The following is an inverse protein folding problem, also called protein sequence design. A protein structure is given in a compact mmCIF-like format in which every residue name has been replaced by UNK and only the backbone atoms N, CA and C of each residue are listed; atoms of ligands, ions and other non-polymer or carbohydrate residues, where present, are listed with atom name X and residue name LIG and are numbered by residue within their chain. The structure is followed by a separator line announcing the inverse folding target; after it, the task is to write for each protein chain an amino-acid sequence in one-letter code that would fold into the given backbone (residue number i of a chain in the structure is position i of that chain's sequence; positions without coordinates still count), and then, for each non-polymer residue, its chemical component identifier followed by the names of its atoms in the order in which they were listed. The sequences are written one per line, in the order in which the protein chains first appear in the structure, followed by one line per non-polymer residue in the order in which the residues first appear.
data_IF_684440388190
#
_entry.id   IF_684440388190
#
_cell.length_a   1.000
_cell.length_b   1.000
_cell.length_c   1.000
_cell.angle_alpha   90.00
_cell.angle_beta   90.00
_cell.angle_gamma   90.00
#
_symmetry.space_group_name_H-M   'P 1'
#
loop_
_entity.id
_entity.type
_entity.pdbx_description
1 polymer ?
#
# COMPACT_ATOMS: atom_id res chain seq x y z
N UNK A 1 -11.33 -32.28 -53.33
CA UNK A 1 -12.68 -33.02 -52.42
C UNK A 1 -12.45 -32.73 -51.44
N UNK A 2 -12.53 -31.30 -50.64
CA UNK A 2 -13.13 -30.66 -50.14
C UNK A 2 -13.77 -30.59 -48.98
N UNK A 3 -12.83 -30.12 -48.26
CA UNK A 3 -12.89 -29.63 -46.51
C UNK A 3 -13.92 -29.14 -46.15
N UNK A 4 -15.16 -29.96 -45.63
CA UNK A 4 -17.29 -29.17 -45.73
C UNK A 4 -16.53 -28.62 -43.89
N UNK A 5 -16.37 -26.86 -43.95
CA UNK A 5 -16.92 -26.22 -43.05
C UNK A 5 -18.02 -26.45 -42.59
N UNK A 6 -18.55 -27.20 -41.28
CA UNK A 6 -19.18 -27.03 -40.60
C UNK A 6 -19.76 -25.96 -39.87
N UNK A 7 -20.28 -25.07 -40.42
CA UNK A 7 -20.78 -23.40 -39.58
C UNK A 7 -21.73 -24.20 -38.36
N UNK A 8 -21.31 -23.29 -37.16
CA UNK A 8 -22.34 -22.98 -36.30
C UNK A 8 -23.22 -22.56 -36.62
N UNK A 9 -25.02 -23.37 -36.09
CA UNK A 9 -26.17 -22.76 -35.82
C UNK A 9 -25.80 -21.04 -35.14
N UNK A 10 -27.18 -20.46 -35.14
CA UNK A 10 -26.87 -19.00 -34.53
C UNK A 10 -27.60 -19.41 -33.41
N UNK A 11 -28.54 -20.79 -33.07
CA UNK A 11 -29.20 -20.94 -31.86
C UNK A 11 -27.81 -22.00 -31.14
N UNK A 12 -26.95 -22.27 -31.68
CA UNK A 12 -25.53 -22.53 -30.98
C UNK A 12 -24.59 -21.74 -30.60
N UNK A 13 -24.75 -20.69 -31.69
CA UNK A 13 -24.00 -18.71 -31.17
C UNK A 13 -24.42 -18.51 -30.34
N UNK A 14 -25.63 -18.48 -30.32
CA UNK A 14 -26.43 -17.91 -28.91
C UNK A 14 -26.11 -19.03 -27.70
N UNK A 15 -25.87 -19.94 -27.51
CA UNK A 15 -25.91 -20.64 -26.53
C UNK A 15 -24.54 -20.62 -26.15
N UNK A 16 -23.63 -20.58 -26.89
CA UNK A 16 -22.68 -20.16 -26.31
C UNK A 16 -22.11 -18.73 -25.52
N UNK A 17 -22.02 -17.89 -26.57
CA UNK A 17 -22.57 -16.62 -26.07
C UNK A 17 -22.92 -16.55 -24.53
N UNK A 18 -24.44 -16.78 -24.42
CA UNK A 18 -24.97 -16.91 -22.96
C UNK A 18 -24.22 -17.70 -22.12
N UNK A 19 -23.48 -18.54 -22.40
CA UNK A 19 -22.46 -19.39 -21.82
C UNK A 19 -21.33 -18.61 -21.21
N UNK A 20 -20.88 -17.79 -22.43
CA UNK A 20 -19.50 -16.87 -21.73
C UNK A 20 -20.33 -15.43 -21.27
N UNK A 21 -21.15 -15.05 -21.37
CA UNK A 21 -22.09 -14.01 -20.70
C UNK A 21 -22.11 -14.15 -18.91
N UNK A 22 -22.36 -15.93 -18.89
CA UNK A 22 -22.94 -16.28 -18.04
C UNK A 22 -21.88 -16.74 -16.77
N UNK A 23 -20.84 -17.70 -17.21
CA UNK A 23 -19.56 -16.98 -16.56
C UNK A 23 -18.87 -16.31 -15.89
N UNK A 24 -18.63 -14.47 -17.26
CA UNK A 24 -18.34 -13.37 -16.69
C UNK A 24 -19.08 -12.84 -15.27
N UNK A 25 -20.10 -13.16 -15.56
CA UNK A 25 -20.96 -12.45 -14.78
C UNK A 25 -20.94 -13.29 -12.79
N UNK A 26 -20.64 -14.83 -13.12
CA UNK A 26 -21.00 -15.79 -11.83
C UNK A 26 -18.81 -15.06 -11.25
N UNK A 27 -17.68 -15.17 -12.58
CA UNK A 27 -16.67 -14.74 -11.79
C UNK A 27 -16.14 -13.17 -11.06
N UNK A 28 -17.17 -12.77 -11.78
CA UNK A 28 -17.54 -10.65 -11.32
C UNK A 28 -17.87 -10.79 -9.96
N UNK A 29 -19.09 -11.80 -9.83
CA UNK A 29 -20.02 -12.15 -8.73
C UNK A 29 -18.91 -12.72 -7.38
N UNK A 30 -18.27 -13.55 -7.92
CA UNK A 30 -17.07 -14.36 -7.09
C UNK A 30 -15.77 -13.15 -6.30
N UNK A 31 -15.48 -12.75 -7.60
CA UNK A 31 -14.47 -11.01 -7.18
C UNK A 31 -14.91 -10.35 -6.44
N UNK A 32 -16.16 -9.60 -6.46
CA UNK A 32 -16.67 -8.43 -5.85
C UNK A 32 -17.05 -8.97 -4.32
N UNK A 33 -17.72 -10.46 -3.83
CA UNK A 33 -17.79 -11.16 -2.92
C UNK A 33 -16.24 -10.89 -2.65
N UNK A 34 -15.29 -11.47 -3.29
CA UNK A 34 -13.83 -12.06 -2.19
C UNK A 34 -13.00 -10.58 -2.08
N UNK A 35 -13.82 -9.41 -2.59
CA UNK A 35 -12.76 -8.04 -2.35
C UNK A 35 -13.77 -7.53 -1.29
N UNK A 36 -15.05 -7.81 -0.64
CA UNK A 36 -16.02 -7.74 0.32
C UNK A 36 -15.07 -8.15 2.15
N UNK A 37 -14.60 -9.06 1.71
CA UNK A 37 -13.68 -10.09 2.94
C UNK A 37 -12.72 -9.59 2.95
N UNK A 38 -11.61 -8.74 2.01
CA UNK A 38 -10.91 -7.99 2.16
C UNK A 38 -10.46 -6.84 2.72
N UNK A 39 -12.06 -6.18 2.36
CA UNK A 39 -11.60 -4.61 3.31
C UNK A 39 -12.23 -4.76 4.00
N UNK A 40 -13.17 -5.61 5.23
CA UNK A 40 -13.55 -5.53 6.58
C UNK A 40 -12.33 -5.21 7.08
N UNK A 41 -12.48 -4.73 8.28
CA UNK A 41 -11.27 -4.95 9.44
C UNK A 41 -11.90 -6.03 10.42
N UNK A 42 -11.15 -6.90 10.60
CA UNK A 42 -11.40 -7.75 11.76
C UNK A 42 -12.62 -7.05 13.23
N UNK A 43 -13.77 -8.01 12.85
CA UNK A 43 -14.73 -6.85 13.92
C UNK A 43 -13.77 -7.89 15.32
N UNK A 44 -13.12 -7.24 16.34
CA UNK A 44 -13.16 -7.64 17.06
C UNK A 44 -14.30 -7.84 18.01
N UNK A 45 -14.69 -9.27 18.40
CA UNK A 45 -16.20 -9.28 19.02
C UNK A 45 -15.72 -8.80 20.39
N UNK A 46 -16.96 -8.10 20.31
CA UNK A 46 -18.09 -7.53 21.42
C UNK A 46 -19.35 -7.25 21.02
N UNK A 47 -20.32 -7.91 21.91
CA UNK A 47 -21.86 -7.49 22.06
C UNK A 47 -22.30 -5.76 21.42
N UNK A 48 -23.63 -5.88 20.72
CA UNK A 48 -24.51 -4.78 21.18
C UNK A 48 -24.65 -3.78 22.30
N UNK A 49 -24.07 -2.68 22.58
CA UNK A 49 -25.00 -1.66 23.26
C UNK A 49 -24.84 -0.57 23.27
N UNK A 50 -25.39 0.34 22.97
CA UNK A 50 -25.08 2.07 23.24
C UNK A 50 -24.63 3.10 22.50
N UNK A 51 -26.10 3.55 21.75
CA UNK A 51 -24.91 4.93 21.18
C UNK A 51 -24.18 5.76 21.20
N UNK A 52 -22.87 6.48 21.40
CA UNK A 52 -22.49 7.56 21.18
C UNK A 52 -22.64 7.68 19.66
N UNK A 53 -23.06 9.28 18.99
CA UNK A 53 -22.91 9.97 18.17
C UNK A 53 -21.97 9.92 17.83
N UNK A 54 -21.14 9.35 16.98
CA UNK A 54 -19.59 9.34 16.38
C UNK A 54 -20.45 10.38 15.50
N UNK A 55 -19.38 11.62 15.82
CA UNK A 55 -19.87 12.58 14.46
C UNK A 55 -19.00 11.72 13.31
N UNK A 56 -19.94 11.52 12.48
CA UNK A 56 -19.25 10.58 10.95
C UNK A 56 -17.72 11.84 10.05
N UNK A 57 -16.64 11.40 10.76
CA UNK A 57 -15.10 11.26 10.48
C UNK A 57 -15.59 11.17 8.91
N UNK A 58 -15.64 12.23 8.21
CA UNK A 58 -15.93 12.42 6.80
C UNK A 58 -14.42 11.42 6.68
N UNK A 59 -15.14 9.94 5.76
CA UNK A 59 -14.02 9.16 5.11
C UNK A 59 -13.81 9.15 3.89
N UNK A 60 -14.48 10.42 3.40
CA UNK A 60 -13.28 11.19 2.16
C UNK A 60 -11.93 11.77 2.58
N UNK A 61 -12.00 12.31 3.45
CA UNK A 61 -10.38 13.01 4.15
C UNK A 61 -9.46 11.91 4.15
N UNK A 62 -8.14 12.16 3.37
CA UNK A 62 -6.97 11.08 3.41
C UNK A 62 -7.05 10.87 4.77
N UNK A 63 -7.08 9.70 5.14
CA UNK A 63 -6.59 9.22 6.85
C UNK A 63 -5.22 9.57 6.65
N UNK A 64 -4.87 10.25 7.92
CA UNK A 64 -3.27 10.79 8.07
C UNK A 64 -2.02 9.38 8.19
N UNK A 65 -1.46 9.58 7.36
CA UNK A 65 -0.36 8.24 7.23
C UNK A 65 0.26 8.28 8.40
N UNK A 66 0.27 6.69 8.95
CA UNK A 66 0.39 6.54 10.23
C UNK A 66 2.20 6.15 10.21
N UNK A 67 3.25 7.00 10.35
CA UNK A 67 4.14 6.96 11.08
C UNK A 67 5.15 5.87 11.17
N UNK A 68 4.67 5.46 13.01
CA UNK A 68 4.96 3.85 13.32
C UNK A 68 4.84 3.03 12.49
N UNK A 69 3.45 2.75 11.58
CA UNK A 69 3.52 1.65 11.27
C UNK A 69 3.94 1.51 9.73
N UNK A 70 4.37 2.50 8.99
CA UNK A 70 5.38 2.49 7.61
C UNK A 70 6.83 2.51 8.23
N UNK A 71 7.24 3.81 9.51
CA UNK A 71 8.43 2.98 9.73
C UNK A 71 8.66 1.31 10.46
N UNK A 72 7.79 1.00 10.93
CA UNK A 72 8.35 -0.74 11.50
C UNK A 72 7.85 -1.34 9.84
N UNK A 73 7.14 -1.07 8.80
CA UNK A 73 6.97 -2.00 7.75
C UNK A 73 8.20 -1.63 6.79
N UNK A 74 8.90 -0.47 6.81
CA UNK A 74 10.33 0.16 5.63
C UNK A 74 11.23 -0.22 6.39
N UNK A 75 11.47 0.40 7.14
CA UNK A 75 12.66 1.03 7.78
C UNK A 75 13.74 0.17 9.14
N UNK A 76 12.48 -0.45 10.08
CA UNK A 76 12.84 -0.93 11.06
C UNK A 76 13.66 -2.26 11.11
N UNK A 77 13.43 -2.86 9.88
CA UNK A 77 14.18 -3.99 9.30
C UNK A 77 15.91 -4.41 9.06
N UNK A 78 15.91 -3.55 8.51
CA UNK A 78 17.43 -2.83 8.53
C UNK A 78 18.07 -1.55 9.64
N UNK A 79 17.13 -0.91 10.28
CA UNK A 79 17.70 0.04 10.76
C UNK A 79 17.63 -0.17 12.66
N UNK A 80 16.93 -1.24 12.85
CA UNK A 80 16.51 -1.22 14.02
C UNK A 80 14.91 -0.50 14.38
N UNK A 81 14.61 -0.94 15.45
CA UNK A 81 13.13 -1.10 15.48
C UNK A 81 13.08 0.73 16.33
N UNK A 82 14.10 0.89 17.17
CA UNK A 82 14.20 2.34 17.68
C UNK A 82 15.45 3.09 17.20
N UNK A 83 15.67 3.08 15.51
CA UNK A 83 16.32 3.39 14.59
C UNK A 83 17.63 3.37 14.94
N UNK A 84 18.06 2.51 15.76
CA UNK A 84 19.28 2.46 16.00
C UNK A 84 20.62 1.49 15.75
N UNK A 85 20.10 1.32 14.41
CA UNK A 85 21.21 1.03 13.61
C UNK A 85 20.82 -0.53 13.92
N UNK A 86 21.69 -1.66 12.64
CA UNK A 86 21.63 -2.84 12.31
C UNK A 86 22.28 -3.67 11.28
N UNK A 87 21.84 -3.84 10.22
CA UNK A 87 22.25 -3.88 8.62
C UNK A 87 22.67 -2.86 8.02
N UNK A 88 21.95 -1.43 8.47
CA UNK A 88 21.89 -0.04 7.90
C UNK A 88 22.01 0.51 8.92
N UNK A 89 22.94 1.82 8.93
CA UNK A 89 23.45 2.56 9.81
C UNK A 89 22.38 3.16 10.88
N UNK A 90 22.90 4.01 12.39
CA UNK A 90 21.50 4.63 12.69
C UNK A 90 20.66 5.50 11.94
N UNK A 91 19.23 5.79 11.87
CA UNK A 91 19.05 7.00 11.91
C UNK A 91 19.01 8.10 12.77
N UNK A 92 19.79 8.29 14.26
CA UNK A 92 19.21 9.02 14.97
C UNK A 92 19.84 10.68 13.96
N UNK A 93 20.64 10.60 13.25
CA UNK A 93 21.15 11.76 12.47
C UNK A 93 20.39 12.32 11.46
N UNK A 94 19.45 11.46 10.68
CA UNK A 94 18.47 11.77 10.26
C UNK A 94 17.33 12.08 10.91
N UNK A 95 17.18 11.67 11.97
CA UNK A 95 16.16 12.17 13.02
C UNK A 95 16.27 13.98 13.03
N UNK A 96 16.95 14.68 12.96
CA UNK A 96 18.15 16.01 13.07
C UNK A 96 17.84 16.60 11.55
N UNK A 97 17.15 16.08 10.76
CA UNK A 97 17.24 16.34 9.09
C UNK A 97 16.06 17.34 8.96
N UNK A 98 15.98 18.46 7.92
CA UNK A 98 14.70 18.77 7.86
C UNK A 98 14.01 17.55 6.90
N UNK A 99 13.18 17.81 6.46
CA UNK A 99 11.68 17.01 5.95
C UNK A 99 12.23 17.13 4.69
N UNK A 100 12.83 18.21 3.69
CA UNK A 100 13.07 18.36 2.42
C UNK A 100 14.51 17.42 2.27
N UNK A 101 15.47 17.08 3.40
CA UNK A 101 17.20 16.58 3.37
C UNK A 101 16.39 14.75 3.60
N UNK A 102 15.48 14.65 4.36
CA UNK A 102 14.77 13.38 4.58
C UNK A 102 14.29 12.94 3.73
N UNK A 103 13.26 13.61 2.59
CA UNK A 103 12.47 13.42 1.85
C UNK A 103 13.80 12.85 0.46
N UNK A 104 14.42 13.82 0.39
CA UNK A 104 15.96 13.74 -0.70
C UNK A 104 16.69 12.31 -0.94
N UNK A 105 17.30 11.45 0.78
CA UNK A 105 17.59 11.08 0.95
C UNK A 105 16.78 9.57 0.69
N UNK A 106 15.58 9.67 1.18
CA UNK A 106 14.46 8.80 0.94
C UNK A 106 14.05 8.13 -0.08
N UNK A 107 13.72 9.19 -1.36
CA UNK A 107 13.10 9.03 -2.28
C UNK A 107 14.66 8.39 -3.41
N UNK A 108 15.62 9.79 -3.12
CA UNK A 108 16.47 9.53 -4.31
C UNK A 108 17.77 9.31 -3.87
N UNK A 109 18.40 8.30 -2.73
CA UNK A 109 19.59 8.19 -1.91
C UNK A 109 20.50 9.16 -1.44
N UNK A 110 20.07 10.64 -2.07
CA UNK A 110 21.12 11.51 -1.94
C UNK A 110 21.10 12.64 -0.21
N UNK A 111 22.18 12.32 0.63
CA UNK A 111 22.07 12.38 1.90
C UNK A 111 22.37 14.26 1.77
N UNK A 112 22.40 15.11 3.09
CA UNK A 112 22.44 16.62 2.85
C UNK A 112 23.68 17.21 2.43
N UNK A 113 25.11 16.00 3.28
CA UNK A 113 26.37 16.41 2.65
C UNK A 113 26.78 15.66 1.23
N UNK A 114 25.31 15.37 0.46
CA UNK A 114 26.17 15.55 -0.98
C UNK A 114 26.60 13.92 -1.58
N UNK A 115 26.48 12.88 -0.26
CA UNK A 115 27.00 11.61 -0.67
C UNK A 115 25.63 10.81 -1.09
N UNK A 116 26.03 9.69 -1.77
CA UNK A 116 24.98 9.03 -2.01
C UNK A 116 25.03 7.86 -1.33
N UNK A 117 23.59 7.40 -0.65
CA UNK A 117 23.43 5.95 0.07
C UNK A 117 24.21 4.71 -0.80
N UNK A 118 24.23 3.27 -0.18
CA UNK A 118 24.39 2.66 -0.65
C UNK A 118 23.41 1.84 -1.74
N UNK A 119 23.76 1.54 -2.46
CA UNK A 119 22.59 1.17 -3.32
C UNK A 119 21.79 -0.08 -2.59
N UNK A 120 21.88 -1.08 -1.21
CA UNK A 120 21.48 -1.82 -0.72
C UNK A 120 20.40 -1.28 0.15
N UNK A 121 19.99 -0.16 0.05
CA UNK A 121 19.45 1.05 1.02
C UNK A 121 18.12 1.34 -0.42
N UNK A 122 17.42 0.58 -0.01
CA UNK A 122 15.94 1.26 -1.29
C UNK A 122 15.80 2.78 -1.28
N UNK A 123 15.33 2.74 -2.51
CA UNK A 123 15.24 4.09 -2.57
C UNK A 123 13.91 4.27 -3.08
N UNK A 124 12.99 5.29 -2.59
CA UNK A 124 11.60 5.17 -2.54
C UNK A 124 10.92 6.21 -3.76
N UNK A 125 11.48 6.62 -4.36
CA UNK A 125 10.81 7.72 -5.77
C UNK A 125 9.63 6.61 -6.47
N UNK A 126 10.24 5.74 -7.04
CA UNK A 126 9.05 4.73 -7.48
C UNK A 126 8.47 3.51 -7.17
N UNK A 127 8.83 3.13 -6.29
CA UNK A 127 8.05 2.04 -5.79
C UNK A 127 7.18 2.50 -4.51
N UNK A 128 7.60 3.65 -3.72
CA UNK A 128 7.03 4.14 -2.23
C UNK A 128 6.99 3.05 -1.38
N UNK A 129 6.54 3.24 -0.11
CA UNK A 129 6.15 2.31 0.95
C UNK A 129 5.16 1.23 0.51
N UNK A 130 3.90 1.44 -0.37
CA UNK A 130 3.11 0.64 -0.48
C UNK A 130 2.96 -0.26 -1.99
N UNK A 131 4.05 0.06 -2.54
CA UNK A 131 3.95 -0.18 -4.55
C UNK A 131 3.29 0.74 -5.28
N UNK A 132 3.10 2.04 -4.74
CA UNK A 132 2.89 3.09 -5.60
C UNK A 132 3.61 4.45 -5.00
N UNK A 133 3.69 5.14 -5.73
CA UNK A 133 4.87 6.45 -5.09
C UNK A 133 4.33 7.06 -3.88
N UNK A 134 5.33 7.14 -2.97
CA UNK A 134 5.40 7.86 -1.64
C UNK A 134 4.84 9.18 -1.66
N UNK A 135 3.98 9.24 -0.74
CA UNK A 135 3.25 10.90 -0.43
C UNK A 135 4.13 11.87 0.43
N UNK A 136 4.14 12.85 0.14
CA UNK A 136 4.57 13.86 1.23
C UNK A 136 3.91 13.73 2.28
N UNK A 137 2.44 13.10 2.63
CA UNK A 137 2.09 12.67 4.02
C UNK A 137 3.05 11.71 4.85
N UNK A 138 3.05 10.60 3.80
CA UNK A 138 3.99 9.58 4.59
C UNK A 138 5.53 9.64 4.53
N UNK A 139 6.32 10.94 4.16
CA UNK A 139 7.45 11.15 4.56
C UNK A 139 7.26 11.84 5.50
N UNK A 140 6.25 12.95 6.01
CA UNK A 140 6.17 13.93 6.98
C UNK A 140 5.93 12.87 8.21
N UNK A 141 5.11 12.05 8.18
CA UNK A 141 4.66 10.74 9.19
C UNK A 141 5.86 10.26 9.87
N UNK A 142 6.59 9.93 8.85
CA UNK A 142 7.85 8.82 9.20
C UNK A 142 9.03 9.68 9.72
N UNK A 143 8.83 10.76 9.84
CA UNK A 143 10.21 12.06 9.80
C UNK A 143 9.89 12.23 11.07
N UNK A 144 8.40 12.65 11.58
CA UNK A 144 8.31 13.09 12.73
C UNK A 144 7.80 11.78 13.59
N UNK A 145 7.80 10.67 13.78
CA UNK A 145 8.03 9.95 13.96
C UNK A 145 9.14 9.12 14.63
N UNK A 146 10.14 9.46 13.04
CA UNK A 146 11.64 9.26 13.94
C UNK A 146 12.23 10.37 14.90
N UNK A 147 11.42 11.21 14.85
CA UNK A 147 11.39 12.26 15.79
C UNK A 147 11.54 11.59 17.07
N UNK A 148 10.56 10.98 17.53
CA UNK A 148 10.17 10.26 18.72
C UNK A 148 10.87 9.36 18.86
N UNK A 149 11.80 8.70 18.38
CA UNK A 149 12.60 7.59 18.72
C UNK A 149 13.76 7.92 19.26
N UNK A 150 14.38 9.05 19.20
CA UNK A 150 15.42 9.69 19.69
C UNK A 150 16.33 9.61 21.22
#
# INVERSE_FOLDING_TARGET
MNEEHQGFSFAEAAVWLLGLVLTIQIGWLAYSMGQGIAGRPFADGRGAAAGATMAAVDSSAPQPANGPQLFAGNCAGCHGAKAEGGVGPSLKTAAGWTLAEFTEATLHGKTPDGRSLAPIMPHFADTGFSGEAATDQQLEAIHTYLGTLQ
#
